data_IF_539679664345
#
_entry.id   IF_539679664345
#
_cell.length_a   1.000
_cell.length_b   1.000
_cell.length_c   1.000
_cell.angle_alpha   90.00
_cell.angle_beta   90.00
_cell.angle_gamma   90.00
#
_symmetry.space_group_name_H-M   'P 1'
#
loop_
_entity.id
_entity.type
_entity.pdbx_description
1 polymer ?
#
# COMPACT_ATOMS: atom_id res chain seq x y z
N UNK A 1 -7.24 6.86 -12.74
CA UNK A 1 -6.62 8.12 -13.38
C UNK A 1 -5.67 8.07 -13.89
N UNK A 2 -4.83 8.78 -15.07
CA UNK A 2 -3.92 8.26 -15.74
C UNK A 2 -3.41 10.05 -16.20
N UNK A 3 -1.63 9.79 -15.95
CA UNK A 3 -1.17 11.36 -16.07
C UNK A 3 0.08 10.63 -16.78
N UNK A 4 0.18 12.49 -18.03
CA UNK A 4 1.46 12.31 -18.31
C UNK A 4 2.60 12.88 -17.75
N UNK A 5 3.40 12.45 -17.55
CA UNK A 5 4.71 12.98 -16.85
C UNK A 5 5.39 13.95 -17.86
N UNK A 6 6.39 15.07 -16.96
CA UNK A 6 7.02 15.83 -18.69
C UNK A 6 7.76 15.06 -19.75
N UNK A 7 8.62 13.78 -19.34
CA UNK A 7 9.65 13.07 -20.10
C UNK A 7 8.42 11.90 -21.08
N UNK A 8 7.19 12.21 -20.82
CA UNK A 8 6.35 11.80 -21.99
C UNK A 8 5.64 10.35 -20.77
N UNK A 9 6.25 10.00 -20.25
CA UNK A 9 5.84 8.50 -19.53
C UNK A 9 4.23 8.88 -19.00
N UNK A 10 4.11 7.24 -18.92
CA UNK A 10 2.59 7.41 -18.45
C UNK A 10 2.54 6.81 -16.72
N UNK A 11 1.95 7.56 -16.10
CA UNK A 11 1.83 7.20 -14.25
C UNK A 11 0.46 7.22 -14.00
N UNK A 12 0.30 5.94 -13.40
CA UNK A 12 -1.03 5.53 -12.82
C UNK A 12 -1.33 6.22 -11.54
N UNK A 13 -2.70 6.58 -11.01
CA UNK A 13 -3.50 6.71 -9.93
C UNK A 13 -4.69 5.73 -9.80
N UNK A 14 -4.59 5.14 -8.95
CA UNK A 14 -5.59 4.11 -8.36
C UNK A 14 -6.06 5.11 -6.81
N UNK A 15 -6.72 3.84 -6.51
CA UNK A 15 -6.98 3.48 -4.71
C UNK A 15 -7.44 2.07 -4.67
N UNK A 16 -6.96 1.90 -3.30
CA UNK A 16 -6.83 0.37 -3.27
C UNK A 16 -8.17 0.21 -2.28
N UNK A 17 -8.48 -1.06 -2.76
CA UNK A 17 -9.61 -1.74 -2.84
C UNK A 17 -9.69 -2.36 -1.50
N UNK A 18 -8.84 -2.72 -0.78
CA UNK A 18 -8.70 -2.62 1.00
C UNK A 18 -9.74 -2.07 1.60
N UNK A 19 -9.87 -1.20 1.18
CA UNK A 19 -10.89 0.12 1.74
C UNK A 19 -12.39 -0.87 1.80
N UNK A 20 -12.87 -1.54 0.98
CA UNK A 20 -13.76 -2.54 1.32
C UNK A 20 -13.50 -3.80 1.24
N UNK A 21 -13.07 -4.75 1.92
CA UNK A 21 -12.71 -6.05 1.85
C UNK A 21 -13.97 -7.37 1.26
N UNK A 22 -13.17 -8.06 0.40
CA UNK A 22 -14.29 -9.04 -0.42
C UNK A 22 -13.80 -10.05 -0.93
N UNK A 23 -14.00 -11.15 0.08
CA UNK A 23 -13.37 -12.37 0.52
C UNK A 23 -13.65 -13.37 -1.13
N UNK A 24 -14.82 -13.32 -1.40
CA UNK A 24 -15.57 -13.78 -2.53
C UNK A 24 -15.43 -13.13 -3.86
N UNK A 25 -15.82 -13.79 -4.97
CA UNK A 25 -15.61 -13.08 -6.64
C UNK A 25 -16.58 -12.53 -6.96
N UNK A 26 -17.88 -12.61 -6.08
CA UNK A 26 -19.31 -12.44 -6.59
C UNK A 26 -19.00 -11.12 -5.10
N UNK A 27 -18.24 -11.09 -4.27
CA UNK A 27 -18.18 -9.72 -3.85
C UNK A 27 -17.58 -9.10 -4.05
N UNK A 28 -16.13 -9.29 -4.67
CA UNK A 28 -15.50 -7.88 -5.69
C UNK A 28 -16.47 -7.46 -6.80
N UNK A 29 -16.73 -8.35 -7.61
CA UNK A 29 -18.15 -8.08 -8.71
C UNK A 29 -18.66 -6.76 -7.76
N UNK A 30 -19.42 -7.26 -6.67
CA UNK A 30 -20.54 -6.22 -6.07
C UNK A 30 -20.07 -4.76 -5.42
N UNK A 31 -18.73 -4.60 -5.13
CA UNK A 31 -18.30 -3.80 -4.88
C UNK A 31 -17.50 -2.79 -5.73
N UNK A 32 -17.15 -3.28 -7.04
CA UNK A 32 -17.31 -2.27 -8.44
C UNK A 32 -18.01 -1.44 -8.68
N UNK A 33 -19.81 -2.52 -8.61
CA UNK A 33 -20.65 -1.78 -8.54
C UNK A 33 -20.93 -0.73 -7.46
N UNK A 34 -21.12 -0.95 -6.33
CA UNK A 34 -21.25 -0.44 -4.94
C UNK A 34 -20.75 0.40 -4.47
N UNK A 35 -19.31 0.77 -4.74
CA UNK A 35 -18.16 1.62 -4.58
C UNK A 35 -17.34 2.07 -5.21
N UNK A 36 -16.68 1.38 -6.31
CA UNK A 36 -15.69 2.19 -7.36
C UNK A 36 -16.43 2.57 -8.44
N UNK A 37 -17.30 2.48 -9.08
CA UNK A 37 -18.15 3.15 -9.92
C UNK A 37 -19.40 4.42 -9.06
N UNK A 38 -19.19 4.30 -8.09
CA UNK A 38 -19.70 5.49 -7.77
C UNK A 38 -18.56 6.93 -7.56
N UNK A 39 -17.41 6.45 -6.78
CA UNK A 39 -16.54 7.03 -6.98
C UNK A 39 -15.88 7.75 -7.64
N UNK A 40 -15.69 6.82 -9.59
CA UNK A 40 -15.26 7.35 -10.34
C UNK A 40 -16.35 8.49 -10.87
N UNK A 41 -17.61 8.09 -10.37
CA UNK A 41 -18.81 9.19 -10.87
C UNK A 41 -18.97 10.47 -10.79
N UNK A 42 -18.47 10.36 -9.07
CA UNK A 42 -18.35 11.52 -8.00
C UNK A 42 -17.04 12.27 -8.31
N UNK A 43 -16.31 11.69 -8.85
CA UNK A 43 -14.59 12.31 -9.50
C UNK A 43 -14.88 13.17 -10.85
N UNK A 44 -16.31 12.77 -11.49
CA UNK A 44 -16.69 13.23 -13.24
C UNK A 44 -15.77 12.64 -13.67
N UNK A 45 -15.06 11.44 -13.55
CA UNK A 45 -14.04 10.76 -14.85
C UNK A 45 -14.17 9.40 -15.44
N UNK A 46 -13.85 9.68 -16.83
CA UNK A 46 -14.56 8.35 -17.57
C UNK A 46 -13.87 7.15 -17.37
N UNK A 47 -12.59 7.18 -16.69
CA UNK A 47 -11.87 6.11 -16.13
C UNK A 47 -11.03 6.52 -14.55
N UNK A 48 -11.06 5.28 -14.05
CA UNK A 48 -10.94 5.24 -12.49
C UNK A 48 -9.85 4.08 -12.36
N UNK A 49 -8.74 4.38 -11.91
CA UNK A 49 -7.61 2.93 -11.56
C UNK A 49 -8.16 2.54 -10.13
N UNK A 50 -8.09 1.32 -10.70
CA UNK A 50 -8.26 0.62 -8.50
C UNK A 50 -6.88 -0.70 -8.03
N UNK A 51 -7.03 -0.19 -7.20
CA UNK A 51 -5.77 -1.19 -6.83
C UNK A 51 -6.35 -2.12 -6.52
N UNK A 52 -6.49 -3.07 -7.18
CA UNK A 52 -7.70 -4.47 -6.24
C UNK A 52 -7.15 -5.21 -5.27
N UNK A 53 -7.22 -5.68 -4.37
CA UNK A 53 -7.45 -6.52 -3.06
C UNK A 53 -7.86 -8.02 -3.63
N UNK A 54 -7.36 -9.19 -3.87
CA UNK A 54 -8.05 -10.09 -3.89
C UNK A 54 -7.90 -11.30 -3.09
N UNK A 55 -8.11 -11.83 -2.00
CA UNK A 55 -8.18 -12.60 -1.26
C UNK A 55 -8.20 -13.87 -1.83
N UNK A 56 -7.55 -14.97 -1.09
CA UNK A 56 -7.23 -16.16 -1.14
C UNK A 56 -7.72 -16.90 -2.08
N UNK A 57 -8.98 -17.31 -1.79
CA UNK A 57 -10.02 -18.17 -2.29
C UNK A 57 -10.94 -17.37 -3.74
N UNK A 58 -11.33 -15.68 -3.69
CA UNK A 58 -11.03 -15.14 -5.08
C UNK A 58 -10.04 -15.03 -6.08
N UNK A 59 -8.67 -14.96 -5.66
CA UNK A 59 -7.84 -15.21 -6.67
C UNK A 59 -7.51 -16.79 -7.23
N UNK A 60 -7.83 -17.69 -6.24
CA UNK A 60 -8.57 -19.24 -6.82
C UNK A 60 -9.39 -19.43 -7.43
N UNK A 61 -10.56 -18.82 -7.68
CA UNK A 61 -11.54 -18.61 -8.31
C UNK A 61 -11.18 -17.91 -10.13
N UNK A 62 -10.62 -16.96 -10.29
CA UNK A 62 -9.88 -16.49 -11.40
C UNK A 62 -8.83 -17.12 -11.88
N UNK A 63 -8.09 -17.62 -11.05
CA UNK A 63 -6.86 -18.24 -11.11
C UNK A 63 -7.38 -19.86 -12.13
N UNK A 64 -8.75 -20.26 -11.91
CA UNK A 64 -8.39 -21.73 -11.94
C UNK A 64 -10.21 -21.52 -13.32
N UNK A 65 -10.67 -20.77 -13.53
CA UNK A 65 -11.79 -19.82 -14.31
C UNK A 65 -11.44 -19.08 -15.70
N UNK A 66 -10.73 -19.25 -16.71
CA UNK A 66 -10.54 -18.17 -17.71
C UNK A 66 -11.59 -17.16 -17.92
N UNK A 67 -13.08 -17.84 -18.13
CA UNK A 67 -14.40 -17.25 -18.42
C UNK A 67 -14.83 -16.12 -16.97
N UNK A 68 -14.61 -16.44 -16.15
CA UNK A 68 -14.78 -15.90 -14.64
C UNK A 68 -14.00 -14.34 -15.02
N UNK A 69 -12.28 -15.03 -15.29
CA UNK A 69 -10.99 -13.36 -15.62
C UNK A 69 -11.83 -12.61 -16.51
N UNK A 70 -12.19 -13.20 -17.88
CA UNK A 70 -12.64 -12.60 -18.63
C UNK A 70 -14.19 -11.60 -18.51
N UNK A 71 -14.71 -12.03 -17.58
CA UNK A 71 -16.75 -11.71 -17.01
C UNK A 71 -15.74 -10.42 -16.18
N UNK A 72 -14.59 -10.50 -15.30
CA UNK A 72 -14.39 -9.62 -13.88
C UNK A 72 -13.71 -8.42 -14.86
N UNK A 73 -12.79 -8.93 -16.02
CA UNK A 73 -12.23 -8.03 -17.04
C UNK A 73 -13.56 -6.97 -17.65
N UNK A 74 -14.44 -7.19 -18.60
CA UNK A 74 -15.50 -7.19 -18.96
C UNK A 74 -16.35 -6.09 -17.73
N UNK A 75 -16.43 -6.46 -16.82
CA UNK A 75 -17.64 -5.48 -15.38
C UNK A 75 -16.23 -4.54 -14.98
N UNK A 76 -15.16 -4.95 -15.02
CA UNK A 76 -14.44 -3.39 -15.22
C UNK A 76 -14.47 -2.43 -16.23
N UNK A 77 -14.18 -2.69 -17.52
CA UNK A 77 -15.03 -2.08 -18.89
C UNK A 77 -15.89 -1.50 -18.76
N UNK A 78 -16.90 -2.17 -18.55
CA UNK A 78 -18.25 -1.90 -18.61
C UNK A 78 -18.58 -0.67 -17.19
N UNK A 79 -17.74 -0.78 -15.91
CA UNK A 79 -17.73 0.56 -15.29
C UNK A 79 -16.87 1.40 -15.37
N UNK A 80 -15.92 1.66 -16.54
CA UNK A 80 -14.86 2.44 -16.48
C UNK A 80 -13.86 2.14 -15.60
N UNK A 81 -13.50 1.39 -14.91
CA UNK A 81 -12.41 1.04 -14.61
C UNK A 81 -11.17 0.16 -14.96
N UNK A 82 -10.31 0.57 -14.36
CA UNK A 82 -9.14 0.21 -15.11
C UNK A 82 -8.04 -0.91 -13.82
N UNK A 83 -7.29 -1.90 -14.16
CA UNK A 83 -6.25 -2.41 -13.35
C UNK A 83 -5.47 -2.35 -13.20
N UNK A 84 -3.84 -1.89 -12.89
CA UNK A 84 -2.49 -1.55 -13.24
C UNK A 84 -1.84 -2.32 -12.26
N UNK A 85 -2.40 -2.31 -10.66
CA UNK A 85 -1.70 -2.89 -9.91
C UNK A 85 -2.50 -3.40 -8.84
N UNK A 86 -2.11 -4.60 -7.88
CA UNK A 86 -3.01 -4.91 -7.26
C UNK A 86 -2.44 -4.95 -5.83
N UNK A 87 -2.87 -5.32 -5.03
CA UNK A 87 -2.48 -5.68 -3.40
C UNK A 87 -1.99 -6.89 -3.45
N UNK A 88 -1.35 -7.26 -2.91
CA UNK A 88 -1.01 -9.28 -2.71
C UNK A 88 -0.92 -8.99 -1.00
N UNK A 89 -1.11 -8.23 -0.09
CA UNK A 89 -1.26 -8.38 1.34
C UNK A 89 -2.04 -7.35 1.50
N UNK A 90 -3.37 -7.94 2.81
CA UNK A 90 -3.11 -9.36 3.04
C UNK A 90 -3.59 -10.22 2.20
N UNK A 91 -3.34 -12.02 2.78
CA UNK A 91 -3.54 -12.76 2.36
C UNK A 91 -4.81 -13.12 1.88
N UNK A 92 -5.56 -12.88 3.25
CA UNK A 92 -7.05 -13.32 3.39
C UNK A 92 -7.41 -12.08 4.78
N UNK A 93 -8.95 -12.41 5.04
CA UNK A 93 -9.65 -12.28 6.40
C UNK A 93 -9.52 -10.76 6.48
N UNK A 94 -9.21 -10.04 6.18
CA UNK A 94 -8.74 -8.19 6.06
C UNK A 94 -10.28 -8.10 6.53
N UNK A 95 -10.96 -8.29 6.45
CA UNK A 95 -12.77 -7.98 6.93
C UNK A 95 -12.96 -8.36 8.38
N UNK A 96 -12.00 -9.14 8.96
CA UNK A 96 -12.29 -9.51 10.18
C UNK A 96 -11.75 -8.59 11.53
N UNK A 97 -12.97 -8.54 12.53
CA UNK A 97 -13.06 -8.59 13.91
C UNK A 97 -11.78 -8.09 14.23
N UNK A 98 -10.75 -9.33 14.19
CA UNK A 98 -9.30 -9.12 14.46
C UNK A 98 -8.13 -9.75 13.44
N UNK A 99 -7.62 -8.81 13.05
CA UNK A 99 -6.32 -8.38 11.57
C UNK A 99 -5.19 -8.89 12.96
N UNK A 100 -4.70 -7.94 13.18
CA UNK A 100 -3.27 -8.09 13.91
C UNK A 100 -2.71 -8.82 13.64
N UNK A 101 -1.63 -9.53 14.04
CA UNK A 101 -0.55 -10.56 13.66
C UNK A 101 -0.91 -11.50 12.25
N UNK A 102 -2.14 -11.39 12.52
CA UNK A 102 -2.65 -12.97 11.39
C UNK A 102 -2.28 -12.24 9.50
N UNK A 103 -2.28 -10.99 9.79
CA UNK A 103 -2.05 -10.48 8.59
C UNK A 103 -0.91 -10.57 7.74
N UNK A 104 -0.04 -11.05 8.85
CA UNK A 104 1.49 -11.48 7.99
C UNK A 104 1.76 -12.71 7.61
N UNK A 105 0.47 -13.50 7.72
CA UNK A 105 0.77 -15.10 7.67
C UNK A 105 -0.36 -15.47 6.41
N UNK A 106 0.17 -16.27 5.40
CA UNK A 106 1.22 -16.71 5.28
C UNK A 106 2.79 -15.70 4.67
N UNK A 107 4.16 -16.19 5.26
CA UNK A 107 4.79 -15.30 5.21
C UNK A 107 5.83 -16.14 4.06
N UNK A 108 7.06 -15.32 3.66
CA UNK A 108 7.58 -15.72 2.39
C UNK A 108 8.40 -16.78 2.65
N UNK A 109 9.04 -17.83 3.50
CA UNK A 109 9.31 -18.85 3.95
C UNK A 109 8.35 -19.64 3.69
N UNK A 110 7.03 -19.63 3.74
CA UNK A 110 5.67 -20.16 3.13
C UNK A 110 5.18 -20.31 1.69
N UNK A 111 5.14 -22.15 1.43
CA UNK A 111 5.15 -21.55 0.23
C UNK A 111 3.26 -21.21 -0.52
N UNK A 112 2.92 -20.87 0.07
CA UNK A 112 1.51 -20.74 -0.58
C UNK A 112 1.76 -19.53 -0.94
N UNK A 113 2.79 -17.98 -0.25
CA UNK A 113 2.99 -17.10 -0.59
C UNK A 113 3.63 -16.63 -1.86
N UNK A 114 4.23 -17.72 -2.37
CA UNK A 114 4.99 -17.83 -3.47
C UNK A 114 3.88 -17.76 -4.64
N UNK A 115 3.13 -19.37 -4.46
CA UNK A 115 1.74 -19.66 -4.96
C UNK A 115 0.87 -18.65 -5.55
N UNK A 116 0.17 -18.09 -4.19
CA UNK A 116 -0.37 -16.95 -4.45
C UNK A 116 -0.17 -15.62 -5.12
N UNK A 117 1.05 -15.00 -4.94
CA UNK A 117 1.51 -14.11 -5.90
C UNK A 117 2.08 -13.96 -7.02
N UNK A 118 2.28 -15.43 -7.43
CA UNK A 118 2.30 -16.06 -8.67
C UNK A 118 0.35 -16.19 -9.49
N UNK A 119 -0.12 -16.51 -8.76
CA UNK A 119 -1.46 -16.92 -9.35
C UNK A 119 -1.97 -14.74 -9.63
N UNK A 120 -1.62 -14.12 -8.09
CA UNK A 120 -2.16 -12.78 -8.22
C UNK A 120 -1.29 -12.43 -9.65
N UNK A 121 -0.17 -12.29 -10.40
CA UNK A 121 1.00 -12.38 -11.48
C UNK A 121 -0.33 -12.31 -12.73
N UNK A 122 -0.30 -13.62 -12.53
CA UNK A 122 -0.81 -14.31 -13.57
C UNK A 122 -2.47 -13.84 -13.94
N UNK A 123 -3.13 -13.57 -12.81
CA UNK A 123 -4.61 -12.59 -12.45
C UNK A 123 -4.43 -11.30 -13.54
N UNK A 124 -3.23 -10.48 -12.84
CA UNK A 124 -3.17 -9.38 -13.52
C UNK A 124 -2.47 -8.87 -15.15
N UNK A 125 -2.19 -10.11 -15.42
CA UNK A 125 -1.84 -10.16 -17.13
C UNK A 125 -3.04 -10.25 -17.75
N UNK A 126 -4.06 -10.98 -17.09
CA UNK A 126 -5.24 -10.95 -17.90
C UNK A 126 -6.19 -9.57 -18.07
N UNK A 127 -5.52 -8.93 -16.37
CA UNK A 127 -6.57 -7.77 -16.45
C UNK A 127 -6.11 -6.56 -17.04
N UNK A 128 -4.83 -6.66 -17.10
CA UNK A 128 -4.02 -5.11 -17.75
C UNK A 128 -5.05 -5.08 -19.00
N UNK A 129 -5.38 -3.22 -19.23
CA UNK A 129 -5.84 -2.92 -20.19
C UNK A 129 -5.10 -3.00 -21.56
N UNK A 130 -5.46 -3.09 -22.75
CA UNK A 130 -5.05 -3.60 -23.97
C UNK A 130 -3.67 -2.90 -24.39
N UNK A 131 -4.23 -1.38 -23.58
CA UNK A 131 -3.09 0.03 -24.49
C UNK A 131 -2.21 -0.47 -23.20
N UNK A 132 -1.84 -0.95 -22.19
CA UNK A 132 -0.81 -1.00 -21.15
C UNK A 132 -0.34 -2.71 -20.99
N UNK A 133 1.15 -2.31 -21.00
CA UNK A 133 1.73 -3.39 -20.88
C UNK A 133 2.71 -4.07 -19.64
N UNK A 134 2.43 -2.79 -18.66
CA UNK A 134 3.07 -3.00 -17.33
C UNK A 134 2.39 -3.02 -16.31
N UNK A 135 2.22 -3.53 -15.47
CA UNK A 135 1.64 -3.73 -13.79
C UNK A 135 2.72 -4.26 -12.41
N UNK A 136 2.28 -3.48 -11.80
CA UNK A 136 2.67 -4.11 -10.23
C UNK A 136 2.13 -5.02 -9.10
N UNK A 137 2.57 -5.14 -8.15
CA UNK A 137 1.69 -5.98 -6.82
C UNK A 137 2.75 -6.00 -5.65
N UNK A 138 2.33 -5.01 -4.67
CA UNK A 138 2.62 -4.73 -3.58
C UNK A 138 2.31 -6.21 -2.67
N UNK A 139 2.90 -6.45 -1.61
CA UNK A 139 3.05 -7.95 -1.07
C UNK A 139 4.02 -7.37 0.17
N UNK A 140 3.83 -8.31 1.97
CA UNK A 140 4.23 -8.43 2.87
C UNK A 140 6.12 -8.59 2.24
N UNK A 141 6.81 -7.96 3.25
CA UNK A 141 8.45 -7.50 2.76
C UNK A 141 9.03 -8.78 2.85
N UNK A 142 8.87 -9.42 4.07
CA UNK A 142 9.47 -11.20 3.97
C UNK A 142 8.54 -11.58 5.14
N UNK A 143 8.90 -11.44 6.51
CA UNK A 143 8.47 -12.21 7.36
C UNK A 143 7.71 -10.62 8.89
N UNK A 144 7.09 -11.02 9.86
CA UNK A 144 7.38 -10.93 11.19
C UNK A 144 8.74 -11.02 11.74
N UNK A 145 9.43 -9.58 12.52
CA UNK A 145 10.83 -10.04 13.07
C UNK A 145 10.48 -11.29 13.73
N UNK A 146 9.51 -11.56 14.68
CA UNK A 146 9.82 -12.35 16.02
C UNK A 146 9.61 -13.92 15.38
N UNK A 147 9.33 -14.27 14.12
CA UNK A 147 9.62 -15.70 13.28
C UNK A 147 11.03 -15.60 12.28
N UNK A 148 11.27 -14.70 12.35
CA UNK A 148 12.74 -14.53 11.15
C UNK A 148 13.93 -15.43 12.38
N UNK A 149 14.56 -16.56 11.47
CA UNK A 149 15.68 -17.35 11.56
C UNK A 149 16.14 -17.01 10.02
N UNK A 150 17.81 -17.56 10.67
CA UNK A 150 18.55 -17.95 8.94
C UNK A 150 17.73 -18.44 7.87
N UNK A 151 17.71 -19.89 8.72
CA UNK A 151 17.05 -20.57 7.39
C UNK A 151 15.46 -20.13 7.13
N UNK A 152 14.74 -19.76 7.50
CA UNK A 152 13.39 -19.27 7.11
C UNK A 152 13.89 -17.52 6.01
N UNK A 153 14.39 -17.40 6.23
CA UNK A 153 15.10 -15.37 5.49
C UNK A 153 15.98 -16.56 3.80
N UNK A 154 16.63 -17.32 4.25
CA UNK A 154 16.87 -18.34 2.65
C UNK A 154 16.06 -18.50 2.29
N UNK A 155 14.81 -19.68 3.04
CA UNK A 155 14.11 -20.02 2.39
C UNK A 155 13.08 -18.48 1.28
N UNK A 156 12.85 -17.64 2.12
CA UNK A 156 12.03 -16.43 1.19
C UNK A 156 12.96 -15.85 0.52
N UNK A 157 14.29 -15.64 0.45
CA UNK A 157 14.55 -15.12 -0.46
C UNK A 157 14.95 -16.35 -1.87
N UNK A 158 15.28 -17.22 -1.69
CA UNK A 158 15.12 -18.68 -2.65
C UNK A 158 13.08 -18.73 -3.71
N UNK A 159 12.28 -18.12 -2.53
CA UNK A 159 11.16 -17.85 -3.24
C UNK A 159 10.93 -16.83 -4.18
N UNK A 160 11.24 -15.19 -3.38
CA UNK A 160 11.62 -14.12 -4.70
C UNK A 160 12.31 -14.48 -5.49
N UNK A 161 13.28 -15.17 -5.46
CA UNK A 161 14.08 -15.42 -7.17
C UNK A 161 13.41 -16.49 -7.85
N UNK A 162 12.55 -17.27 -7.16
CA UNK A 162 12.23 -17.83 -8.13
C UNK A 162 10.54 -17.35 -8.69
N UNK A 163 10.04 -16.23 -7.81
CA UNK A 163 9.29 -15.16 -8.26
C UNK A 163 9.52 -14.56 -9.63
N UNK A 164 10.54 -14.15 -9.60
CA UNK A 164 11.71 -13.42 -10.48
C UNK A 164 11.62 -13.96 -12.01
N UNK A 165 11.43 -15.74 -11.75
CA UNK A 165 11.96 -15.96 -13.16
C UNK A 165 10.92 -16.59 -13.44
N UNK A 166 9.60 -17.21 -12.58
CA UNK A 166 8.21 -17.17 -12.69
C UNK A 166 7.70 -15.73 -14.23
N UNK A 167 7.77 -14.62 -13.51
CA UNK A 167 7.59 -12.93 -13.77
C UNK A 167 8.33 -13.30 -15.16
N UNK A 168 9.94 -13.50 -15.56
CA UNK A 168 10.58 -13.35 -17.10
C UNK A 168 9.52 -14.12 -17.90
N UNK A 169 9.49 -15.70 -17.29
CA UNK A 169 8.46 -16.33 -18.13
C UNK A 169 7.43 -16.13 -18.39
N UNK A 170 6.83 -15.68 -17.94
CA UNK A 170 5.24 -14.63 -17.99
C UNK A 170 5.41 -13.63 -19.10
N UNK A 171 6.22 -12.74 -18.90
CA UNK A 171 6.73 -11.40 -19.67
C UNK A 171 6.77 -12.35 -21.24
N UNK A 172 7.93 -13.42 -21.07
CA UNK A 172 7.77 -14.05 -22.88
C UNK A 172 7.11 -14.21 -23.67
N UNK A 173 6.08 -14.96 -22.54
CA UNK A 173 4.99 -15.92 -22.94
C UNK A 173 4.02 -14.65 -23.30
N UNK A 174 3.71 -13.79 -22.98
CA UNK A 174 2.28 -12.70 -22.57
C UNK A 174 2.90 -11.00 -23.33
N UNK A 175 3.74 -10.98 -23.42
CA UNK A 175 4.31 -9.29 -23.82
C UNK A 175 3.85 -7.87 -22.61
N UNK A 176 3.69 -8.91 -21.56
CA UNK A 176 3.18 -8.27 -20.26
C UNK A 176 4.05 -7.77 -19.19
N UNK A 177 4.97 -7.09 -18.91
CA UNK A 177 6.02 -6.74 -17.98
C UNK A 177 5.47 -6.68 -16.60
N UNK A 178 5.49 -7.59 -15.42
CA UNK A 178 4.93 -7.71 -14.13
C UNK A 178 6.09 -7.20 -13.18
N UNK A 179 5.95 -6.69 -11.85
CA UNK A 179 6.72 -6.40 -11.20
C UNK A 179 6.29 -6.16 -9.38
N UNK A 180 7.15 -6.96 -8.58
CA UNK A 180 6.57 -7.17 -7.37
C UNK A 180 7.41 -5.99 -6.42
N UNK A 181 6.58 -5.97 -5.44
CA UNK A 181 6.97 -4.53 -4.40
C UNK A 181 7.39 -5.08 -3.11
N UNK A 182 7.82 -5.57 -2.96
CA UNK A 182 8.33 -5.93 -1.01
C UNK A 182 7.66 -4.28 -0.26
N UNK A 183 6.83 -4.69 0.24
CA UNK A 183 6.50 -3.47 1.26
C UNK A 183 7.42 -3.29 2.63
N UNK A 184 7.88 -2.55 3.04
CA UNK A 184 8.27 -2.11 4.50
C UNK A 184 7.57 -1.79 5.33
N UNK A 185 7.21 -2.77 6.57
CA UNK A 185 6.31 -2.67 7.49
C UNK A 185 6.61 -2.42 8.58
N UNK A 186 6.53 -1.56 9.58
CA UNK A 186 6.20 -1.53 10.89
C UNK A 186 6.31 -2.94 11.86
N UNK A 187 7.48 -3.32 12.01
CA UNK A 187 7.50 -4.27 12.72
C UNK A 187 7.79 -5.45 12.07
N UNK A 188 7.96 -5.41 11.17
CA UNK A 188 8.83 -6.68 10.08
C UNK A 188 10.02 -6.58 10.13
N UNK A 189 10.61 -7.70 9.62
CA UNK A 189 11.75 -8.27 8.84
C UNK A 189 12.64 -6.81 8.42
N UNK A 190 11.61 -6.48 7.07
CA UNK A 190 12.37 -5.51 6.19
C UNK A 190 11.18 -4.10 7.04
N UNK A 191 11.46 -3.68 8.09
CA UNK A 191 10.69 -2.17 8.84
C UNK A 191 10.69 -0.75 7.87
N UNK A 192 12.04 -0.83 7.16
CA UNK A 192 12.35 0.10 6.66
C UNK A 192 13.23 0.43 5.22
N UNK A 193 13.21 1.48 4.57
CA UNK A 193 13.49 0.95 3.02
C UNK A 193 15.07 0.72 3.41
N UNK A 194 15.98 1.49 4.12
CA UNK A 194 17.35 0.61 4.31
C UNK A 194 17.37 -0.66 4.78
N UNK A 195 16.00 -1.48 5.78
CA UNK A 195 16.60 -2.84 5.47
C UNK A 195 16.44 -3.49 4.63
N UNK A 196 15.77 -2.70 3.82
CA UNK A 196 15.33 -3.82 2.07
C UNK A 196 16.32 -4.03 1.47
N UNK A 197 17.39 -3.03 1.43
CA UNK A 197 18.81 -2.74 1.17
C UNK A 197 19.29 -4.10 0.40
N UNK A 198 19.53 -4.87 1.40
CA UNK A 198 20.40 -6.13 1.64
C UNK A 198 19.70 -6.92 1.30
N UNK A 199 19.16 -7.68 1.06
CA UNK A 199 17.55 -8.79 0.82
C UNK A 199 17.66 -8.54 -0.70
N UNK A 200 17.25 -7.28 -1.64
CA UNK A 200 16.97 -6.31 -2.44
C UNK A 200 18.04 -6.61 -3.56
N UNK A 201 19.23 -6.56 -3.05
CA UNK A 201 20.45 -6.49 -3.61
C UNK A 201 20.99 -8.15 -3.84
N UNK A 202 20.81 -8.47 -2.54
CA UNK A 202 20.88 -10.35 -2.90
C UNK A 202 19.70 -10.56 -3.91
N UNK A 203 18.54 -10.13 -4.00
CA UNK A 203 17.92 -10.92 -5.26
C UNK A 203 18.07 -10.77 -6.28
N UNK A 204 18.44 -9.21 -6.43
CA UNK A 204 19.28 -9.00 -7.98
C UNK A 204 18.24 -9.00 -8.55
N UNK A 205 16.81 -9.08 -9.23
CA UNK A 205 16.03 -9.33 -10.04
C UNK A 205 15.59 -7.88 -10.35
N UNK A 206 15.19 -7.84 -11.77
CA UNK A 206 14.45 -6.74 -11.92
C UNK A 206 13.66 -6.45 -11.70
N UNK A 207 12.53 -7.66 -12.04
CA UNK A 207 11.56 -7.50 -11.46
C UNK A 207 10.50 -7.50 -9.54
N UNK A 208 11.83 -7.56 -9.17
CA UNK A 208 11.38 -7.82 -7.58
C UNK A 208 12.43 -6.60 -6.89
N UNK A 209 11.55 -5.47 -6.39
CA UNK A 209 11.77 -4.22 -5.88
C UNK A 209 11.16 -3.94 -4.72
N UNK A 210 10.96 -2.72 -4.71
CA UNK A 210 10.35 -1.61 -3.10
C UNK A 210 8.61 -1.48 -3.89
N UNK A 211 7.69 -1.32 -2.32
CA UNK A 211 6.90 -0.67 -2.75
C UNK A 211 7.18 -0.19 -1.35
N UNK A 212 6.83 1.63 -1.82
CA UNK A 212 6.87 2.73 -0.94
C UNK A 212 6.01 3.09 -0.46
N UNK A 213 5.23 2.58 0.46
CA UNK A 213 4.31 2.57 1.61
C UNK A 213 4.66 4.93 2.00
N UNK A 214 4.05 5.17 2.14
CA UNK A 214 4.39 6.87 2.72
C UNK A 214 4.21 7.15 4.00
N UNK A 215 2.77 6.34 4.52
CA UNK A 215 2.46 6.01 6.05
C UNK A 215 3.93 5.20 6.57
N UNK A 216 4.17 4.30 6.31
CA UNK A 216 5.63 3.40 6.73
C UNK A 216 6.37 3.81 6.80
N UNK A 217 6.88 4.64 6.03
CA UNK A 217 8.18 5.39 5.74
C UNK A 217 8.24 6.52 6.93
N UNK A 218 6.86 7.21 6.97
CA UNK A 218 6.80 8.02 7.68
C UNK A 218 6.70 7.09 9.66
N UNK A 219 6.00 6.30 9.45
CA UNK A 219 5.87 5.78 10.78
C UNK A 219 7.88 5.66 11.56
N UNK A 220 8.58 4.85 10.45
CA UNK A 220 9.68 4.67 10.60
C UNK A 220 10.84 5.62 10.45
N UNK A 221 10.36 6.84 10.93
CA UNK A 221 11.49 8.31 10.72
C UNK A 221 12.07 8.32 9.58
N UNK A 222 12.07 7.75 8.51
CA UNK A 222 12.97 7.79 7.56
C UNK A 222 12.33 9.05 6.56
N UNK A 223 13.40 10.00 6.31
CA UNK A 223 13.49 11.21 5.18
C UNK A 223 13.02 10.68 3.97
N UNK A 224 12.38 11.33 3.11
CA UNK A 224 11.94 10.57 1.53
C UNK A 224 12.74 10.66 0.77
N UNK A 225 14.16 11.73 0.99
CA UNK A 225 15.40 12.44 0.28
C UNK A 225 16.08 11.38 0.23
N UNK A 226 16.93 10.98 1.71
CA UNK A 226 17.70 10.24 1.65
C UNK A 226 17.62 8.59 1.32
N UNK A 227 16.32 8.00 2.27
CA UNK A 227 15.48 7.04 1.73
C UNK A 227 15.60 6.81 0.26
N UNK A 228 14.95 7.31 -0.82
CA UNK A 228 14.89 7.07 -2.07
C UNK A 228 16.19 7.01 -2.66
N UNK A 229 16.81 8.01 -2.56
CA UNK A 229 18.31 8.23 -3.07
C UNK A 229 19.08 6.98 -2.78
N UNK A 230 18.88 6.44 -1.36
CA UNK A 230 20.06 5.61 -1.44
C UNK A 230 19.22 4.01 -1.78
N UNK A 231 17.85 3.97 -2.29
CA UNK A 231 17.50 2.90 -3.09
C UNK A 231 17.60 3.27 -4.81
N UNK A 232 17.72 4.00 -5.04
CA UNK A 232 18.61 4.24 -6.68
C UNK A 232 19.94 4.15 -6.45
N UNK A 233 20.71 4.65 -5.75
CA UNK A 233 21.94 4.20 -5.52
C UNK A 233 22.46 2.79 -5.54
N UNK A 234 21.61 1.64 -4.86
CA UNK A 234 21.38 0.43 -5.20
C UNK A 234 20.89 -0.20 -5.98
N UNK A 235 20.53 0.70 -6.95
CA UNK A 235 20.06 0.05 -8.03
C UNK A 235 18.51 -0.91 -7.64
N UNK A 236 17.89 -0.59 -7.10
CA UNK A 236 16.56 -0.79 -6.18
C UNK A 236 15.56 -0.79 -6.95
N UNK A 237 14.70 -1.36 -7.45
CA UNK A 237 13.84 -1.14 -8.53
C UNK A 237 12.50 -0.57 -7.17
N UNK A 238 12.28 0.58 -7.65
CA UNK A 238 10.97 1.54 -6.85
C UNK A 238 9.63 0.82 -8.03
N UNK A 239 8.88 -0.01 -7.19
CA UNK A 239 7.85 -0.82 -8.62
C UNK A 239 6.63 0.05 -8.20
N UNK A 240 6.44 0.30 -6.91
CA UNK A 240 4.97 1.28 -7.12
C UNK A 240 5.05 2.08 -5.71
N UNK A 241 4.28 2.79 -5.35
CA UNK A 241 4.20 3.80 -4.04
C UNK A 241 2.44 4.06 -3.58
N UNK A 242 2.42 3.28 -2.44
CA UNK A 242 1.41 3.70 -1.61
C UNK A 242 1.16 5.37 -0.84
N UNK A 243 0.21 5.65 -1.48
CA UNK A 243 0.17 7.35 -0.81
C UNK A 243 -1.27 7.16 0.18
N UNK A 244 -0.18 7.30 1.51
CA UNK A 244 -1.05 7.20 2.92
C UNK A 244 -0.43 7.97 3.74
N UNK A 245 -0.91 8.20 5.12
CA UNK A 245 -0.44 9.28 6.11
C UNK A 245 -0.58 8.47 7.10
N UNK A 246 0.17 8.33 8.10
CA UNK A 246 0.41 8.43 9.76
C UNK A 246 0.21 9.32 10.21
N UNK A 247 -0.75 8.74 11.51
CA UNK A 247 -0.73 10.28 12.53
C UNK A 247 0.13 10.40 13.56
N UNK A 248 0.40 11.59 13.82
CA UNK A 248 1.41 12.75 13.89
C UNK A 248 1.12 13.38 15.12
N UNK A 249 1.86 12.65 16.47
CA UNK A 249 1.37 13.05 18.07
C UNK A 249 3.18 13.81 18.05
N UNK A 250 2.96 15.37 18.22
CA UNK A 250 4.32 16.42 18.62
C UNK A 250 4.94 15.78 20.23
N UNK A 251 3.76 16.11 20.98
CA UNK A 251 4.14 16.35 22.38
C UNK A 251 3.04 15.28 23.12
N UNK A 252 3.75 13.84 22.98
CA UNK A 252 2.83 12.58 23.37
C UNK A 252 3.58 12.68 25.17
N UNK A 253 4.05 13.43 25.59
CA UNK A 253 4.52 13.37 27.29
C UNK A 253 2.59 14.13 27.95
N UNK A 254 2.20 14.91 26.73
CA UNK A 254 1.06 15.66 27.10
C UNK A 254 -0.40 14.85 27.44
N UNK A 255 -1.20 15.00 28.52
CA UNK A 255 -2.03 14.33 28.53
C UNK A 255 -3.07 14.29 27.41
N UNK A 256 -3.68 15.81 27.09
CA UNK A 256 -4.59 15.66 26.03
C UNK A 256 -4.37 15.38 24.39
N UNK A 257 -2.70 15.01 24.60
CA UNK A 257 -2.14 13.81 23.31
C UNK A 257 -2.67 12.88 23.78
N UNK A 258 -2.00 12.59 24.97
CA UNK A 258 -2.25 11.15 25.02
C UNK A 258 -3.68 10.33 25.23
N UNK A 259 -4.95 11.37 25.22
CA UNK A 259 -6.48 11.49 25.19
C UNK A 259 -6.66 11.38 23.68
N UNK A 260 -6.32 12.09 23.03
CA UNK A 260 -6.51 11.95 21.56
C UNK A 260 -5.83 10.95 20.92
N UNK A 261 -4.71 10.73 21.35
CA UNK A 261 -4.43 8.85 20.76
C UNK A 261 -5.40 7.93 21.37
N UNK A 262 -5.62 8.06 22.37
CA UNK A 262 -6.78 6.85 22.91
C UNK A 262 -7.77 6.44 21.96
N UNK A 263 -8.66 7.20 21.56
CA UNK A 263 -9.17 7.39 20.40
C UNK A 263 -9.20 6.83 19.24
N UNK A 264 -7.95 6.21 18.84
CA UNK A 264 -7.39 5.42 17.60
C UNK A 264 -7.05 3.95 18.60
N UNK A 265 -7.01 3.93 19.62
CA UNK A 265 -6.52 2.49 19.96
C UNK A 265 -7.42 1.33 19.50
N UNK A 266 -7.89 0.35 19.30
CA UNK A 266 -8.90 -0.25 18.66
C UNK A 266 -8.43 -2.11 18.03
N UNK A 267 -9.34 -3.07 18.55
CA UNK A 267 -8.59 -4.48 18.71
C UNK A 267 -8.63 -4.69 17.42
N UNK A 268 -8.59 -4.46 16.03
CA UNK A 268 -8.93 -5.10 14.79
C UNK A 268 -7.31 -5.14 14.09
N UNK A 269 -6.92 -4.06 13.76
CA UNK A 269 -5.71 -3.46 13.34
C UNK A 269 -4.25 -3.31 14.63
N UNK A 270 -3.16 -3.60 13.88
CA UNK A 270 -1.98 -3.18 14.97
C UNK A 270 -1.51 -1.73 14.67
N UNK A 271 -1.68 -0.56 15.70
CA UNK A 271 -0.92 0.27 15.71
C UNK A 271 -0.10 0.64 16.00
N UNK A 272 1.06 -0.05 15.09
CA UNK A 272 2.83 0.26 15.37
C UNK A 272 3.26 1.53 16.11
N UNK A 273 3.54 1.74 17.16
CA UNK A 273 3.79 2.96 17.00
C UNK A 273 5.61 3.37 17.79
N UNK A 274 5.86 4.59 17.14
CA UNK A 274 7.35 4.72 16.63
C UNK A 274 7.87 6.02 17.60
N UNK A 275 9.16 6.27 17.66
CA UNK A 275 9.40 7.23 18.21
C UNK A 275 11.16 7.75 17.47
N UNK A 276 11.67 8.26 17.41
CA UNK A 276 13.15 8.78 16.84
C UNK A 276 13.53 9.62 18.05
N UNK A 277 14.51 8.84 18.78
CA UNK A 277 15.37 9.41 20.31
C UNK A 277 16.79 9.77 19.73
N UNK A 278 17.74 9.84 20.65
CA UNK A 278 19.11 9.96 20.39
C UNK A 278 20.08 9.21 20.59
N UNK A 279 19.07 7.78 20.83
CA UNK A 279 19.69 6.38 21.09
C UNK A 279 19.30 5.52 19.62
N UNK A 280 18.59 6.03 18.70
CA UNK A 280 17.85 5.93 17.82
C UNK A 280 16.46 5.14 17.76
N UNK A 281 15.62 4.62 16.59
CA UNK A 281 14.46 4.50 16.29
C UNK A 281 13.77 3.64 17.66
N UNK A 282 12.63 4.18 18.38
CA UNK A 282 12.03 3.05 19.37
C UNK A 282 10.82 2.91 18.85
N UNK A 283 10.12 2.04 19.57
CA UNK A 283 8.65 1.54 19.52
C UNK A 283 7.78 0.26 19.85
N UNK A 284 6.93 -0.06 20.00
CA UNK A 284 5.70 -0.84 20.43
C UNK A 284 4.95 -1.62 19.20
N UNK A 285 4.53 -2.94 19.16
CA UNK A 285 3.84 -3.44 18.22
C UNK A 285 2.35 -2.79 17.83
N UNK A 286 1.76 -1.96 18.88
CA UNK A 286 0.49 -1.64 19.28
C UNK A 286 0.30 -0.08 19.92
N UNK A 287 -0.36 0.83 19.80
CA UNK A 287 -1.27 2.11 20.31
C UNK A 287 -1.27 1.86 21.74
N UNK A 288 -2.10 0.85 22.23
CA UNK A 288 -2.51 0.57 23.50
C UNK A 288 -1.01 0.01 24.30
N UNK A 289 -0.21 -0.69 24.07
CA UNK A 289 1.09 -0.68 24.42
C UNK A 289 2.15 0.00 24.80
N UNK A 290 1.91 1.33 23.60
CA UNK A 290 3.05 2.59 23.89
C UNK A 290 1.84 3.68 24.84
N UNK A 291 0.30 3.23 24.86
CA UNK A 291 0.17 4.31 25.94
C UNK A 291 0.52 3.94 26.86
N UNK A 292 0.22 2.71 27.49
CA UNK A 292 1.11 2.31 29.02
C UNK A 292 2.36 3.15 29.69
N UNK A 293 2.33 3.64 30.74
CA UNK A 293 3.48 4.24 31.25
C UNK A 293 4.52 3.98 31.40
N UNK A 294 5.93 4.87 30.44
CA UNK A 294 7.25 4.19 30.23
C UNK A 294 7.30 2.81 28.98
N UNK A 295 6.21 2.65 28.34
CA UNK A 295 6.69 1.80 27.14
C UNK A 295 7.38 1.97 26.50
N UNK A 296 6.94 3.74 25.64
CA UNK A 296 7.70 4.30 24.90
C UNK A 296 8.21 5.54 25.33
N UNK A 297 9.43 5.80 25.24
CA UNK A 297 9.46 7.54 25.18
C UNK A 297 8.93 8.24 24.79
N UNK A 298 8.37 9.57 25.60
CA UNK A 298 7.57 10.69 25.05
C UNK A 298 8.26 11.86 24.92
N UNK A 299 9.37 11.83 25.41
CA UNK A 299 10.37 13.08 25.35
C UNK A 299 10.44 13.71 23.62
N UNK A 300 9.82 13.05 22.51
CA UNK A 300 9.98 13.19 21.25
C UNK A 300 9.09 12.64 20.36
N UNK A 301 8.34 13.19 19.45
CA UNK A 301 7.20 13.20 18.92
C UNK A 301 7.03 11.63 18.59
N UNK A 302 5.89 11.24 18.85
CA UNK A 302 5.55 9.92 18.10
C UNK A 302 4.75 9.72 16.73
N UNK A 303 5.06 9.27 16.07
CA UNK A 303 3.98 8.73 14.92
C UNK A 303 3.93 7.04 14.94
N UNK A 304 1.85 6.87 14.33
CA UNK A 304 2.01 6.05 14.80
C UNK A 304 0.83 5.56 13.66
N UNK A 305 1.33 4.12 13.05
CA UNK A 305 0.57 3.29 11.91
C UNK A 305 -0.74 2.94 12.01
N UNK A 306 -1.79 4.45 11.27
CA UNK A 306 -3.22 4.31 11.53
C UNK A 306 -2.82 4.80 9.92
N UNK A 307 -3.80 5.00 8.64
CA UNK A 307 -4.02 5.35 7.70
C UNK A 307 -4.79 6.57 7.69
N UNK A 308 -4.61 7.70 7.83
CA UNK A 308 -5.78 8.86 8.37
C UNK A 308 -5.64 9.44 6.69
N UNK A 309 -7.50 9.61 6.65
CA UNK A 309 -7.38 10.15 5.61
C UNK A 309 -6.67 11.77 5.28
N UNK A 310 -6.27 11.52 3.44
CA UNK A 310 -5.00 12.23 2.95
C UNK A 310 -5.94 13.89 3.18
N UNK A 311 -7.04 14.19 2.72
CA UNK A 311 -7.71 15.22 2.53
C UNK A 311 -8.02 15.88 3.85
N UNK A 312 -8.28 15.24 4.73
CA UNK A 312 -8.85 15.72 6.52
C UNK A 312 -7.35 15.91 7.26
N UNK A 313 -7.19 17.01 7.65
CA UNK A 313 -6.12 16.94 8.83
C UNK A 313 -7.06 16.42 10.27
N UNK A 314 -6.37 15.11 11.35
CA UNK A 314 -6.85 15.09 11.97
C UNK A 314 -6.88 15.95 13.46
N UNK A 315 -8.32 15.63 14.12
CA UNK A 315 -8.68 16.95 15.37
C UNK A 315 -7.23 17.18 16.29
N UNK A 316 -7.33 18.51 16.16
CA UNK A 316 -6.12 19.02 17.66
C UNK A 316 -5.94 18.10 18.44
N UNK A 317 -5.03 17.78 19.46
CA UNK A 317 -3.70 17.94 19.08
C UNK A 317 -3.14 17.28 18.09
N UNK A 318 -3.86 16.30 17.38
CA UNK A 318 -3.05 15.65 16.66
C UNK A 318 -2.78 15.97 15.14
N UNK A 319 -2.16 16.04 14.10
CA UNK A 319 -1.39 16.07 12.70
C UNK A 319 -1.22 14.93 12.25
N UNK A 320 -1.28 15.11 11.00
CA UNK A 320 -0.82 13.80 10.09
C UNK A 320 0.63 13.99 9.19
N UNK A 321 1.07 12.69 8.79
CA UNK A 321 2.58 13.06 8.28
C UNK A 321 2.04 13.29 6.48
N UNK A 322 1.18 13.94 6.10
CA UNK A 322 0.82 14.42 4.79
C UNK A 322 1.89 15.66 4.37
N UNK A 323 2.58 16.45 4.86
CA UNK A 323 3.61 16.47 4.62
C UNK A 323 4.93 15.54 4.01
N UNK A 324 5.18 14.46 4.75
CA UNK A 324 6.27 13.59 4.68
C UNK A 324 5.80 12.87 2.83
N UNK A 325 4.61 12.36 2.84
CA UNK A 325 4.25 12.23 1.25
C UNK A 325 4.73 13.02 0.14
N UNK A 326 4.12 14.39 0.81
CA UNK A 326 4.76 15.41 0.00
C UNK A 326 5.92 15.42 -1.08
N UNK A 327 6.53 15.42 0.17
CA UNK A 327 8.05 15.14 -0.37
C UNK A 327 8.48 14.18 -0.79
N UNK A 328 8.34 12.55 -0.61
CA UNK A 328 8.41 11.43 -1.05
C UNK A 328 7.67 11.82 -3.14
N UNK A 329 6.42 12.20 -3.14
CA UNK A 329 6.00 12.55 -4.20
C UNK A 329 7.02 13.48 -5.14
N UNK A 330 7.42 13.80 -4.60
CA UNK A 330 8.75 15.42 -5.36
C UNK A 330 9.68 14.56 -5.72
N UNK A 331 9.94 13.18 -5.10
CA UNK A 331 11.22 12.45 -5.42
C UNK A 331 10.39 11.25 -6.78
N UNK A 332 9.38 10.56 -5.96
CA UNK A 332 8.80 9.87 -6.70
C UNK A 332 8.55 10.10 -8.29
N UNK A 333 8.31 11.59 -8.57
CA UNK A 333 7.32 12.00 -9.85
C UNK A 333 7.83 12.99 -10.22
N UNK A 334 8.29 13.88 -9.42
CA UNK A 334 8.86 15.16 -9.65
C UNK A 334 10.14 15.64 -10.41
N UNK A 335 10.96 14.33 -10.39
CA UNK A 335 12.62 14.35 -11.11
C UNK A 335 12.01 14.44 -12.46
N UNK A 336 13.58 14.12 -13.54
CA UNK A 336 13.56 14.18 -14.90
C UNK A 336 12.58 13.50 -15.33
N UNK A 337 12.53 12.09 -14.61
CA UNK A 337 12.33 10.61 -14.82
C UNK A 337 11.15 9.90 -14.15
N UNK A 338 10.21 9.84 -13.73
CA UNK A 338 9.21 9.26 -12.73
C UNK A 338 10.08 7.69 -12.48
N UNK A 339 10.15 7.97 -11.11
CA UNK A 339 11.06 6.54 -10.05
C UNK A 339 9.88 5.47 -10.08
N UNK A 340 8.66 5.63 -10.31
CA UNK A 340 7.42 4.60 -10.02
C UNK A 340 6.52 5.25 -10.88
N UNK A 341 5.79 4.49 -11.52
CA UNK A 341 4.64 5.08 -12.47
C UNK A 341 3.23 4.47 -12.03
N UNK A 342 3.30 3.49 -10.64
CA UNK A 342 1.85 3.03 -10.16
C UNK A 342 2.05 3.67 -8.81
N UNK A 343 1.15 4.52 -8.43
CA UNK A 343 0.70 5.30 -7.55
C UNK A 343 -0.52 4.68 -7.01
N UNK A 344 -0.78 4.20 -5.71
CA UNK A 344 -2.07 3.93 -5.09
C UNK A 344 -2.41 4.34 -3.85
N UNK A 345 -3.24 5.44 -3.65
CA UNK A 345 -4.25 6.20 -2.29
C UNK A 345 -4.80 4.96 -1.50
N UNK A 346 -3.72 4.85 -0.37
CA UNK A 346 -3.80 3.50 0.56
C UNK A 346 -4.86 4.35 1.93
N UNK A 347 -6.08 4.56 1.79
CA UNK A 347 -6.31 4.74 3.46
C UNK A 347 -7.72 4.01 3.47
N UNK A 348 -7.47 3.20 4.41
CA UNK A 348 -8.52 1.51 4.59
C UNK A 348 -8.84 1.61 5.78
N UNK A 349 -8.66 2.45 6.96
CA UNK A 349 -9.07 2.66 8.37
C UNK A 349 -9.75 3.58 8.80
N UNK A 350 -10.51 3.94 7.94
CA UNK A 350 -11.88 4.64 8.25
C UNK A 350 -12.78 4.35 9.37
N UNK A 351 -12.80 2.91 9.59
CA UNK A 351 -13.70 2.22 10.63
C UNK A 351 -12.84 2.43 12.25
N UNK A 352 -11.46 2.65 11.81
CA UNK A 352 -10.87 3.35 12.88
C UNK A 352 -10.50 4.46 13.57
N UNK A 353 -11.09 5.70 12.86
CA UNK A 353 -11.06 6.94 12.84
C UNK A 353 -12.12 6.82 13.94
N UNK A 354 -11.65 8.07 14.79
CA UNK A 354 -12.84 8.54 15.90
C UNK A 354 -14.30 8.61 15.75
N UNK A 355 -15.38 8.03 16.36
CA UNK A 355 -16.45 7.63 15.83
C UNK A 355 -17.32 9.12 14.88
N UNK A 356 -17.11 10.13 15.67
CA UNK A 356 -17.96 11.29 14.85
C UNK A 356 -16.93 11.70 13.83
N UNK A 357 -15.64 10.96 13.40
CA UNK A 357 -15.33 11.34 11.86
C UNK A 357 -15.63 10.07 11.16
N UNK A 358 -15.70 8.70 11.30
CA UNK A 358 -16.66 7.73 10.58
C UNK A 358 -17.42 8.00 9.88
N UNK A 359 -17.34 7.90 8.54
CA UNK A 359 -18.44 8.16 7.43
C UNK A 359 -19.78 7.09 7.54
N UNK A 360 -20.93 7.51 7.97
CA UNK A 360 -22.08 6.91 8.42
C UNK A 360 -22.70 6.15 7.29
N UNK A 361 -22.11 6.52 6.41
CA UNK A 361 -23.19 6.13 5.10
C UNK A 361 -21.94 5.94 3.79
N UNK A 362 -22.52 4.87 2.69
CA UNK A 362 -21.77 4.54 1.59
C UNK A 362 -21.56 6.14 0.83
N UNK A 363 -22.23 7.22 0.97
CA UNK A 363 -22.43 8.13 -0.20
C UNK A 363 -21.16 9.26 0.87
N UNK A 364 -21.14 9.12 2.09
CA UNK A 364 -20.08 9.37 3.05
C UNK A 364 -18.17 9.05 2.55
N UNK A 365 -18.51 7.90 2.30
CA UNK A 365 -17.11 7.06 1.85
C UNK A 365 -17.17 7.07 0.49
N UNK A 366 -17.50 7.10 0.41
CA UNK A 366 -17.51 7.38 -1.50
C UNK A 366 -17.14 8.77 -1.57
N UNK A 367 -17.58 10.04 -0.91
CA UNK A 367 -16.97 11.35 -1.24
C UNK A 367 -15.56 11.74 -0.89
N UNK A 368 -15.46 10.74 1.00
CA UNK A 368 -13.95 11.13 1.19
C UNK A 368 -12.82 10.27 0.38
N UNK A 369 -13.26 9.20 -0.04
CA UNK A 369 -12.49 8.51 -1.28
C UNK A 369 -12.16 9.45 -2.69
N UNK A 370 -13.57 9.83 -2.83
CA UNK A 370 -12.99 11.34 -4.03
C UNK A 370 -12.36 12.02 -3.67
N UNK A 371 -12.43 12.82 -2.56
CA UNK A 371 -11.85 13.91 -1.25
C UNK A 371 -10.24 13.75 -1.87
N UNK A 372 -10.18 12.06 -0.83
CA UNK A 372 -8.50 11.75 -1.41
C UNK A 372 -8.09 11.68 -2.48
N UNK A 373 -8.57 11.29 -3.43
CA UNK A 373 -8.30 10.92 -4.89
C UNK A 373 -8.12 12.33 -5.52
N UNK A 374 -9.11 13.23 -5.23
CA UNK A 374 -8.67 14.88 -6.07
C UNK A 374 -7.62 15.24 -5.19
N UNK A 375 -7.43 14.95 -4.41
CA UNK A 375 -6.48 15.48 -3.58
C UNK A 375 -4.56 15.43 -4.34
N UNK A 376 -4.86 13.82 -4.35
CA UNK A 376 -3.59 12.92 -4.96
C UNK A 376 -3.33 13.73 -6.19
N UNK A 377 -4.64 13.84 -7.18
CA UNK A 377 -4.20 14.55 -8.33
C UNK A 377 -3.85 16.01 -8.27
N UNK A 378 -4.47 16.39 -7.49
CA UNK A 378 -3.88 18.12 -7.37
C UNK A 378 -2.56 18.14 -6.92
N UNK A 379 -1.85 17.35 -6.05
CA UNK A 379 -0.22 17.22 -5.49
C UNK A 379 0.45 16.88 -7.36
N UNK A 380 -0.17 15.73 -7.74
CA UNK A 380 0.37 15.46 -9.16
C UNK A 380 0.72 16.38 -10.13
N UNK A 381 -0.56 17.40 -10.56
CA UNK A 381 -0.73 18.38 -10.77
C UNK A 381 0.43 19.38 -10.97
N UNK A 382 0.49 19.72 -9.91
CA UNK A 382 1.58 20.35 -9.32
C UNK A 382 3.01 20.01 -8.92
N UNK A 383 2.80 18.77 -9.73
CA UNK A 383 4.56 18.57 -9.79
C UNK A 383 4.48 18.42 -11.28
N UNK A 384 3.65 19.03 -12.01
CA UNK A 384 3.74 19.15 -13.58
C UNK A 384 3.40 18.16 -14.48
N UNK A 385 2.85 17.00 -13.43
CA UNK A 385 2.47 15.87 -14.62
C UNK A 385 0.65 16.74 -14.83
N UNK A 386 0.47 16.16 -15.88
CA UNK A 386 -0.80 16.35 -17.03
C UNK A 386 -1.68 15.22 -17.35
N UNK A 387 -2.91 15.52 -16.38
CA UNK A 387 -4.13 14.55 -16.33
C UNK A 387 -4.43 14.19 -17.59
N UNK A 388 -4.17 12.79 -17.98
CA UNK A 388 -5.39 12.59 -19.45
C UNK A 388 -6.79 12.38 -19.04
N UNK A 389 -7.69 12.43 -20.21
CA UNK A 389 -8.95 11.82 -19.81
C UNK A 389 -9.37 11.02 -19.54
#
# INVERSE_FOLDING_TARGET
MRFRHPDGSLVHLAYCTNVHPAETLDAVVAQLRDHCEPIRRRLGRDRLGIGLWLAKDAARALENDPCALAALRAELDRRGLEVVTLNGFPYEGFGSEQVKYRVYKPDWADPERLRHTTALARILTGLLPDDIVEGSISTLPLAWRTVATPARMETALTALRTLGDRLDALAELTGRSLRIGLEPEPGCVIETTADALTPLTYIAHPRIGICVDTCHLATSFEDPDTALDALVHAGVPIVKSQLSAALHAEHPHRPDVREALTAFDEPRFLHQTRTLTATGRQGTDDLGEALQHSALPDSTPWRTHVHVPLHAAPAAPLTSTLPVLATALTRLVGGPHPLSRHLEVETYTWHALPAELRPRTRAQLTDGIAAELSLARDLLTDLGLKELP
#
